data_IF_704814883364
#
_entry.id   IF_704814883364
#
_cell.length_a   1.000
_cell.length_b   1.000
_cell.length_c   1.000
_cell.angle_alpha   90.00
_cell.angle_beta   90.00
_cell.angle_gamma   90.00
#
_symmetry.space_group_name_H-M   'P 1'
#
loop_
_entity.id
_entity.type
_entity.pdbx_description
1 polymer ?
#
# COMPACT_ATOMS: atom_id res chain seq x y z
N UNK A 1 -3.35 32.11 25.06
CA UNK A 1 -3.76 31.66 26.36
C UNK A 1 -2.30 31.77 26.61
N UNK A 2 -1.97 32.53 27.73
CA UNK A 2 -0.91 32.76 28.01
C UNK A 2 0.26 31.26 28.65
N UNK A 3 1.11 31.40 27.96
CA UNK A 3 2.15 30.14 28.27
C UNK A 3 2.61 30.46 29.23
N UNK A 4 2.30 29.41 30.32
CA UNK A 4 3.03 29.73 31.67
C UNK A 4 4.55 29.65 31.62
N UNK A 5 4.84 29.18 30.66
CA UNK A 5 6.41 28.64 30.57
C UNK A 5 6.82 30.26 30.53
N UNK A 6 6.21 30.92 29.86
CA UNK A 6 7.05 32.58 29.28
C UNK A 6 6.69 33.75 30.19
N UNK A 7 5.78 33.67 31.06
CA UNK A 7 5.03 34.80 31.85
C UNK A 7 5.87 35.63 32.82
N UNK A 8 7.28 34.43 33.29
CA UNK A 8 8.28 35.84 34.28
C UNK A 8 8.67 36.57 33.61
N UNK A 9 9.05 36.66 31.98
CA UNK A 9 9.64 37.63 31.13
C UNK A 9 9.23 39.16 31.52
N UNK A 10 9.77 40.18 31.53
CA UNK A 10 9.03 41.29 31.16
C UNK A 10 9.14 41.84 29.81
N UNK A 11 9.66 41.39 28.60
CA UNK A 11 9.87 41.91 27.58
C UNK A 11 8.87 40.47 26.42
N UNK A 12 7.67 40.21 26.96
CA UNK A 12 7.14 39.44 25.92
C UNK A 12 6.36 40.41 25.33
N UNK A 13 6.13 39.98 24.22
CA UNK A 13 5.38 40.64 23.04
C UNK A 13 3.94 40.05 23.26
N UNK A 14 2.69 40.56 23.35
CA UNK A 14 1.35 39.86 23.18
C UNK A 14 0.28 40.32 21.83
N UNK A 15 1.28 41.07 20.73
CA UNK A 15 0.53 41.28 19.32
C UNK A 15 -0.22 39.60 18.55
N UNK A 16 -0.68 39.80 17.87
CA UNK A 16 -0.89 38.57 17.05
C UNK A 16 0.27 38.04 16.61
N UNK A 17 0.19 36.14 17.14
CA UNK A 17 1.10 35.86 16.73
C UNK A 17 1.04 35.75 15.29
N UNK A 18 0.39 35.85 14.64
CA UNK A 18 0.17 35.29 13.20
C UNK A 18 0.04 36.69 12.53
N UNK A 19 0.50 37.01 11.64
CA UNK A 19 -0.12 38.20 10.76
C UNK A 19 -0.37 37.96 8.78
N UNK A 20 -1.22 37.29 9.09
CA UNK A 20 -1.56 36.72 7.58
C UNK A 20 -2.53 37.54 6.52
N UNK A 21 -2.50 37.24 5.09
CA UNK A 21 -3.27 37.78 4.22
C UNK A 21 -4.74 37.11 4.10
N UNK A 22 -6.12 37.69 4.66
CA UNK A 22 -6.98 37.08 4.42
C UNK A 22 -7.27 36.07 3.14
N UNK A 23 -7.87 34.68 3.17
CA UNK A 23 -7.94 33.47 2.48
C UNK A 23 -8.34 33.78 1.60
N UNK A 24 -8.06 33.52 0.23
CA UNK A 24 -8.37 33.83 -0.61
C UNK A 24 -9.79 32.70 -1.11
N UNK A 25 -10.96 33.18 -1.34
CA UNK A 25 -12.50 32.60 -1.00
C UNK A 25 -11.93 31.27 -2.03
N UNK A 26 -11.97 30.11 -1.22
CA UNK A 26 -11.82 28.49 -1.69
C UNK A 26 -12.49 28.17 -3.43
N UNK A 27 -13.59 29.37 -3.74
CA UNK A 27 -14.56 28.79 -4.75
C UNK A 27 -14.59 29.07 -5.87
N UNK A 28 -13.34 29.89 -6.45
CA UNK A 28 -12.98 30.01 -7.70
C UNK A 28 -11.88 28.62 -8.52
N UNK A 29 -12.89 27.72 -8.59
CA UNK A 29 -12.41 26.27 -9.30
C UNK A 29 -11.22 27.09 -10.35
N UNK A 30 -10.52 26.71 -10.75
CA UNK A 30 -9.53 27.12 -12.06
C UNK A 30 -9.62 25.86 -13.15
N UNK A 31 -10.21 24.90 -12.96
CA UNK A 31 -10.15 24.26 -14.17
C UNK A 31 -10.79 24.96 -15.05
N UNK A 32 -9.61 25.26 -16.05
CA UNK A 32 -9.71 25.85 -17.29
C UNK A 32 -10.59 24.59 -18.23
N UNK A 33 -11.91 25.33 -18.76
CA UNK A 33 -12.76 24.13 -19.66
C UNK A 33 -11.53 23.91 -20.36
N UNK A 34 -11.19 22.46 -20.92
CA UNK A 34 -10.51 22.14 -22.41
C UNK A 34 -11.30 22.91 -23.59
N UNK A 35 -10.17 23.35 -24.07
CA UNK A 35 -10.78 24.39 -25.42
C UNK A 35 -10.85 23.30 -26.57
N UNK A 36 -12.44 23.13 -26.56
CA UNK A 36 -12.86 22.04 -27.67
C UNK A 36 -12.38 23.03 -29.32
N UNK A 37 -11.40 22.61 -29.83
CA UNK A 37 -11.05 23.29 -31.47
C UNK A 37 -11.88 22.63 -32.01
N UNK A 38 -12.47 23.35 -33.14
CA UNK A 38 -13.38 21.94 -34.52
C UNK A 38 -12.45 21.29 -35.11
N UNK A 39 -11.38 21.83 -35.26
CA UNK A 39 -10.48 20.81 -36.01
C UNK A 39 -9.77 19.78 -35.48
N UNK A 40 -10.12 19.50 -33.92
CA UNK A 40 -9.88 18.20 -33.48
C UNK A 40 -10.50 17.14 -33.26
N UNK A 41 -10.64 16.21 -33.68
CA UNK A 41 -11.15 15.06 -33.17
C UNK A 41 -10.96 14.44 -31.82
N UNK A 42 -11.28 14.56 -30.92
CA UNK A 42 -10.98 14.12 -29.19
C UNK A 42 -11.81 12.74 -29.36
N UNK A 43 -11.47 11.42 -29.75
CA UNK A 43 -12.19 10.25 -29.26
C UNK A 43 -11.59 9.82 -28.15
N UNK A 44 -12.72 9.59 -27.38
CA UNK A 44 -12.57 8.83 -25.88
C UNK A 44 -11.95 7.58 -26.46
N UNK A 45 -10.63 6.78 -25.70
CA UNK A 45 -10.14 5.83 -25.90
C UNK A 45 -10.76 5.46 -24.53
N UNK A 46 -11.28 4.07 -25.12
CA UNK A 46 -11.81 2.68 -24.28
C UNK A 46 -10.53 2.15 -23.67
N UNK A 47 -10.41 1.90 -22.80
CA UNK A 47 -8.76 1.24 -22.56
C UNK A 47 -9.15 -0.42 -22.48
N UNK A 48 -10.64 -0.54 -22.18
CA UNK A 48 -11.06 -1.71 -21.92
C UNK A 48 -11.68 -2.40 -23.38
N UNK A 49 -12.05 -1.80 -24.50
CA UNK A 49 -12.49 -1.73 -25.47
C UNK A 49 -11.72 -2.29 -26.31
N UNK A 50 -10.20 -1.43 -26.48
CA UNK A 50 -8.98 -1.90 -27.08
C UNK A 50 -7.74 -3.07 -26.25
N UNK A 51 -8.51 -3.50 -25.06
CA UNK A 51 -8.03 -4.42 -24.72
C UNK A 51 -8.62 -5.57 -25.22
N UNK A 52 -9.89 -5.72 -25.37
CA UNK A 52 -10.36 -6.45 -25.99
C UNK A 52 -10.03 -6.77 -27.45
N UNK A 53 -9.61 -6.03 -28.33
CA UNK A 53 -9.33 -6.03 -29.85
C UNK A 53 -7.98 -6.56 -29.26
N UNK A 54 -7.39 -6.34 -28.74
CA UNK A 54 -5.54 -6.74 -29.01
C UNK A 54 -5.21 -7.66 -28.29
N UNK A 55 -5.94 -8.39 -26.72
CA UNK A 55 -5.71 -9.43 -26.52
C UNK A 55 -5.20 -10.45 -26.91
N UNK A 56 -5.93 -11.11 -28.21
CA UNK A 56 -5.48 -12.15 -28.75
C UNK A 56 -4.17 -11.81 -29.92
N UNK A 57 -3.48 -10.36 -30.16
CA UNK A 57 -2.29 -10.55 -31.06
C UNK A 57 -1.55 -10.00 -30.30
N UNK A 58 -0.34 -11.32 -30.37
CA UNK A 58 0.94 -11.07 -30.13
C UNK A 58 1.83 -10.04 -30.67
N UNK A 59 2.61 -9.39 -30.45
CA UNK A 59 3.77 -9.06 -31.16
C UNK A 59 5.21 -9.76 -31.16
N UNK A 60 5.96 -10.36 -31.53
CA UNK A 60 7.76 -10.36 -31.48
C UNK A 60 8.38 -10.18 -31.98
N UNK A 61 9.31 -9.42 -31.58
CA UNK A 61 10.25 -8.62 -31.69
C UNK A 61 11.90 -8.71 -31.64
N UNK A 62 12.02 -10.30 -31.16
CA UNK A 62 12.97 -10.64 -30.75
C UNK A 62 13.87 -11.00 -31.62
N UNK A 63 13.64 -10.95 -33.69
CA UNK A 63 14.04 -11.04 -34.77
C UNK A 63 14.44 -9.45 -35.61
N UNK A 64 13.82 -8.36 -35.09
CA UNK A 64 13.51 -7.30 -35.64
C UNK A 64 15.30 -6.61 -35.65
N UNK A 65 15.69 -6.33 -36.92
CA UNK A 65 17.02 -5.24 -37.56
C UNK A 65 16.50 -4.28 -38.00
N UNK A 66 16.66 -3.22 -37.31
CA UNK A 66 17.04 -2.09 -38.05
C UNK A 66 17.89 -1.09 -38.57
N UNK A 67 18.90 -1.91 -38.92
CA UNK A 67 19.88 -1.63 -39.71
C UNK A 67 19.93 -1.47 -40.49
N UNK A 68 18.65 -1.38 -41.62
CA UNK A 68 18.00 -0.79 -43.05
C UNK A 68 19.35 -1.81 -44.31
N UNK A 69 19.30 -3.01 -43.87
CA UNK A 69 19.76 -4.18 -44.80
C UNK A 69 18.40 -4.38 -45.54
N UNK A 70 18.86 -4.77 -46.22
CA UNK A 70 17.46 -4.51 -47.53
C UNK A 70 17.30 -6.37 -47.40
N UNK A 71 17.91 -7.23 -47.09
CA UNK A 71 17.75 -8.47 -47.35
C UNK A 71 17.32 -9.40 -46.33
N UNK A 72 16.27 -8.91 -45.36
CA UNK A 72 15.65 -9.74 -44.17
C UNK A 72 14.50 -8.48 -44.02
N UNK A 73 13.02 -8.41 -43.93
CA UNK A 73 12.41 -7.98 -43.62
C UNK A 73 12.21 -7.27 -42.51
N UNK A 74 12.97 -6.98 -41.80
CA UNK A 74 13.22 -5.43 -40.39
C UNK A 74 11.70 -5.15 -39.47
N UNK A 75 10.59 -5.50 -39.79
CA UNK A 75 9.46 -5.67 -39.12
C UNK A 75 9.11 -6.52 -38.42
N UNK A 76 8.19 -6.86 -36.89
CA UNK A 76 7.87 -7.19 -36.03
C UNK A 76 6.91 -8.31 -36.74
N UNK A 77 7.32 -9.76 -35.75
CA UNK A 77 6.33 -10.65 -36.31
C UNK A 77 4.81 -10.54 -35.73
N UNK A 78 3.90 -10.61 -36.67
CA UNK A 78 2.66 -10.75 -35.85
C UNK A 78 1.82 -11.87 -35.84
N UNK A 79 1.59 -12.41 -34.47
CA UNK A 79 0.89 -13.61 -34.38
C UNK A 79 -0.10 -13.83 -33.48
N UNK A 80 -1.26 -15.07 -33.96
CA UNK A 80 -1.93 -14.78 -32.45
C UNK A 80 -2.38 -15.73 -31.93
N UNK A 81 -2.33 -15.62 -30.76
CA UNK A 81 -1.92 -16.77 -29.32
C UNK A 81 -3.21 -17.82 -30.15
N UNK A 82 -2.79 -18.90 -30.10
CA UNK A 82 -3.88 -19.71 -29.77
C UNK A 82 -4.37 -20.07 -28.35
N UNK A 83 -5.70 -19.84 -28.27
CA UNK A 83 -6.77 -19.76 -26.70
C UNK A 83 -5.16 -20.69 -25.54
N UNK A 84 -4.95 -20.18 -24.42
CA UNK A 84 -4.63 -20.93 -23.10
C UNK A 84 -5.52 -21.97 -22.52
N UNK A 85 -5.31 -23.01 -22.39
CA UNK A 85 -6.18 -24.00 -21.59
C UNK A 85 -7.72 -23.54 -20.81
N UNK A 86 -6.77 -22.36 -20.17
CA UNK A 86 -7.44 -21.78 -18.67
C UNK A 86 -8.69 -21.20 -19.98
N UNK A 87 -8.57 -20.27 -21.03
CA UNK A 87 -9.73 -19.51 -22.22
C UNK A 87 -10.59 -20.49 -22.42
N UNK A 88 -9.69 -21.68 -23.21
CA UNK A 88 -10.15 -22.92 -23.96
C UNK A 88 -11.75 -23.36 -23.19
N UNK A 89 -10.94 -23.43 -21.86
CA UNK A 89 -12.19 -23.77 -20.77
C UNK A 89 -13.49 -23.12 -20.50
N UNK A 90 -12.76 -21.70 -20.63
CA UNK A 90 -14.17 -20.81 -20.00
C UNK A 90 -14.84 -20.23 -21.25
N UNK A 91 -14.25 -20.48 -22.29
CA UNK A 91 -15.40 -20.46 -23.80
C UNK A 91 -16.32 -21.89 -23.73
N UNK A 92 -15.99 -23.03 -23.34
CA UNK A 92 -16.60 -24.14 -23.48
C UNK A 92 -17.72 -23.71 -22.66
N UNK A 93 -17.28 -23.78 -21.70
CA UNK A 93 -17.94 -23.44 -20.51
C UNK A 93 -19.53 -22.71 -20.86
N UNK A 94 -19.19 -21.22 -21.46
CA UNK A 94 -20.36 -20.42 -21.99
C UNK A 94 -21.11 -21.54 -23.22
N UNK A 95 -20.05 -21.98 -23.89
CA UNK A 95 -21.30 -22.92 -24.94
C UNK A 95 -22.06 -23.76 -24.44
N UNK A 96 -21.59 -24.38 -23.45
CA UNK A 96 -22.49 -25.60 -22.59
C UNK A 96 -23.37 -25.05 -21.67
N UNK A 97 -23.32 -24.06 -21.61
CA UNK A 97 -23.97 -22.78 -20.76
C UNK A 97 -25.61 -22.45 -21.98
N UNK A 98 -24.92 -21.99 -22.87
CA UNK A 98 -25.96 -21.55 -24.49
C UNK A 98 -27.06 -23.02 -24.63
N UNK A 99 -26.12 -24.13 -24.61
CA UNK A 99 -26.60 -25.21 -25.30
C UNK A 99 -27.52 -25.89 -24.42
N UNK A 100 -27.52 -25.29 -22.91
CA UNK A 100 -28.53 -25.88 -21.89
C UNK A 100 -29.55 -25.28 -21.55
N UNK A 101 -29.50 -23.96 -22.15
CA UNK A 101 -30.63 -23.05 -22.67
C UNK A 101 -31.19 -23.49 -24.00
N UNK A 102 -30.64 -24.40 -24.50
CA UNK A 102 -31.82 -24.61 -25.54
C UNK A 102 -32.59 -25.95 -24.92
N UNK A 103 -34.07 -25.88 -26.12
CA UNK A 103 -34.90 -26.57 -25.93
C UNK A 103 -34.77 -27.73 -25.69
N UNK A 104 -33.49 -28.79 -25.91
CA UNK A 104 -32.64 -30.00 -25.73
C UNK A 104 -32.44 -30.17 -25.16
N UNK A 105 -32.89 -31.23 -24.05
CA UNK A 105 -32.16 -31.29 -22.71
C UNK A 105 -31.56 -32.74 -22.83
N UNK A 106 -30.02 -32.93 -23.54
CA UNK A 106 -29.51 -33.88 -23.51
C UNK A 106 -28.91 -33.99 -22.23
N UNK A 107 -28.80 -35.51 -22.39
CA UNK A 107 -27.91 -36.19 -20.86
C UNK A 107 -26.99 -35.82 -20.64
N UNK A 108 -26.16 -36.17 -21.84
CA UNK A 108 -24.76 -35.67 -22.21
C UNK A 108 -24.20 -34.12 -21.50
N UNK A 109 -24.83 -33.50 -21.54
CA UNK A 109 -24.84 -31.71 -21.46
C UNK A 109 -24.15 -31.44 -20.12
N UNK A 110 -25.09 -32.35 -18.90
CA UNK A 110 -25.31 -32.30 -17.54
C UNK A 110 -23.98 -33.05 -17.50
N UNK A 111 -23.61 -34.49 -18.18
CA UNK A 111 -22.00 -34.75 -17.52
C UNK A 111 -21.42 -34.23 -17.84
N UNK A 112 -21.27 -32.89 -19.20
CA UNK A 112 -20.00 -32.61 -19.59
C UNK A 112 -20.06 -31.38 -18.08
N UNK A 113 -21.18 -30.54 -17.58
CA UNK A 113 -20.83 -29.96 -16.86
C UNK A 113 -20.43 -30.36 -15.77
N UNK A 114 -20.86 -31.44 -14.98
CA UNK A 114 -20.23 -32.33 -13.95
C UNK A 114 -18.65 -32.58 -14.37
N UNK A 115 -17.91 -33.08 -15.31
CA UNK A 115 -16.47 -33.31 -15.42
C UNK A 115 -15.81 -32.03 -15.29
N UNK A 116 -16.43 -30.81 -16.42
CA UNK A 116 -15.84 -29.64 -15.94
C UNK A 116 -15.89 -28.92 -14.30
N UNK A 117 -16.73 -28.93 -13.80
CA UNK A 117 -16.43 -29.09 -12.64
C UNK A 117 -15.94 -29.31 -11.65
N UNK A 118 -15.21 -30.84 -12.10
CA UNK A 118 -14.30 -31.93 -11.36
C UNK A 118 -13.04 -31.11 -11.74
N UNK A 119 -12.68 -30.38 -13.13
CA UNK A 119 -11.37 -30.15 -13.53
C UNK A 119 -11.48 -28.40 -13.17
N UNK A 120 -12.43 -27.61 -12.54
CA UNK A 120 -12.57 -26.28 -11.67
C UNK A 120 -11.86 -27.07 -10.35
N UNK A 121 -12.48 -27.78 -9.41
CA UNK A 121 -11.87 -28.22 -8.41
C UNK A 121 -10.41 -28.61 -7.96
N UNK A 122 -9.74 -29.66 -9.31
CA UNK A 122 -8.62 -29.83 -9.17
C UNK A 122 -7.73 -28.47 -8.84
N UNK A 123 -8.07 -27.72 -9.98
CA UNK A 123 -7.62 -26.47 -10.37
C UNK A 123 -7.59 -26.17 -8.82
N UNK A 124 -8.66 -25.74 -8.46
CA UNK A 124 -8.86 -24.68 -6.87
C UNK A 124 -8.23 -25.24 -6.01
N UNK A 125 -7.94 -26.68 -5.78
CA UNK A 125 -7.43 -27.28 -4.66
C UNK A 125 -5.87 -26.64 -4.99
N UNK A 126 -5.58 -26.92 -5.77
CA UNK A 126 -4.13 -26.15 -6.02
C UNK A 126 -3.89 -24.69 -5.13
N UNK A 127 -4.91 -23.56 -5.17
CA UNK A 127 -4.84 -22.32 -4.98
C UNK A 127 -4.91 -22.10 -3.04
N UNK A 128 -5.69 -22.97 -2.56
CA UNK A 128 -5.57 -23.26 -0.98
C UNK A 128 -5.06 -22.58 -0.04
N UNK A 129 -3.79 -22.47 -0.22
CA UNK A 129 -2.73 -21.60 0.72
C UNK A 129 -2.99 -20.07 0.70
N UNK A 130 -4.23 -19.25 0.29
CA UNK A 130 -4.51 -17.84 -0.17
C UNK A 130 -5.65 -17.62 0.90
N UNK A 131 -6.05 -18.40 2.03
CA UNK A 131 -7.65 -17.73 2.14
C UNK A 131 -7.28 -16.64 3.26
N UNK A 132 -6.22 -16.06 3.64
CA UNK A 132 -5.96 -14.48 4.11
C UNK A 132 -6.27 -13.82 3.63
N UNK A 133 -5.41 -13.50 2.05
CA UNK A 133 -5.20 -12.59 1.50
C UNK A 133 -6.64 -12.72 0.40
N UNK A 134 -7.67 -13.73 0.43
CA UNK A 134 -8.80 -13.22 -0.25
C UNK A 134 -10.16 -12.54 0.23
N UNK A 135 -10.04 -12.31 1.39
CA UNK A 135 -11.09 -12.00 2.61
C UNK A 135 -10.54 -10.49 2.31
N UNK A 136 -9.69 -10.14 2.33
CA UNK A 136 -9.06 -8.73 2.28
C UNK A 136 -9.27 -8.34 0.77
N UNK A 137 -8.96 -8.87 -0.04
CA UNK A 137 -9.29 -9.02 -1.50
C UNK A 137 -11.00 -8.22 -1.30
N UNK A 138 -11.70 -9.26 -0.72
CA UNK A 138 -13.17 -8.92 -1.19
C UNK A 138 -13.83 -7.56 -0.33
N UNK A 139 -13.20 -7.58 1.03
CA UNK A 139 -13.40 -6.26 1.60
C UNK A 139 -12.95 -5.44 0.96
N UNK A 140 -11.61 -4.85 -0.06
CA UNK A 140 -11.42 -4.22 -0.70
C UNK A 140 -12.13 -4.12 -1.89
N UNK A 141 -12.92 -5.04 -2.71
CA UNK A 141 -13.98 -5.24 -3.59
C UNK A 141 -15.46 -4.61 -3.47
N UNK A 142 -15.48 -4.81 -1.99
CA UNK A 142 -17.23 -4.21 -1.75
C UNK A 142 -16.99 -2.52 -1.29
N UNK A 143 -15.68 -2.12 -0.99
CA UNK A 143 -15.11 -0.88 -0.68
C UNK A 143 -15.31 -0.26 -1.55
N UNK A 144 -14.49 -1.09 -2.72
CA UNK A 144 -14.54 0.15 -3.79
C UNK A 144 -15.57 0.20 -4.81
N UNK A 145 -16.67 -1.07 -4.64
CA UNK A 145 -18.28 -1.08 -4.92
C UNK A 145 -18.85 0.24 -4.40
N UNK A 146 -18.73 0.49 -2.65
CA UNK A 146 -19.35 1.43 -2.10
C UNK A 146 -18.86 2.98 -2.33
N UNK A 147 -17.27 2.99 -2.43
CA UNK A 147 -16.47 3.91 -2.60
C UNK A 147 -17.43 4.72 -4.47
N UNK A 148 -17.40 3.92 -5.33
CA UNK A 148 -17.84 3.82 -6.52
C UNK A 148 -19.35 4.59 -6.44
N UNK A 149 -20.00 4.05 -5.53
CA UNK A 149 -21.96 4.27 -5.51
C UNK A 149 -21.43 5.60 -4.71
N UNK A 150 -20.96 5.92 -3.69
CA UNK A 150 -20.97 7.28 -3.26
C UNK A 150 -20.32 8.54 -4.05
N UNK A 151 -19.49 7.95 -4.83
CA UNK A 151 -18.67 8.84 -5.46
C UNK A 151 -18.18 9.96 -4.61
N UNK A 152 -17.43 9.76 -3.56
CA UNK A 152 -16.43 10.46 -2.90
C UNK A 152 -15.67 10.71 -3.38
N UNK A 153 -15.09 11.77 -3.96
CA UNK A 153 -13.80 12.10 -4.71
C UNK A 153 -13.09 11.84 -3.00
N UNK A 154 -12.04 11.64 -3.46
CA UNK A 154 -11.01 11.17 -1.88
C UNK A 154 -10.62 12.64 -1.69
N UNK A 155 -10.77 13.74 -2.12
CA UNK A 155 -10.09 15.34 -1.69
C UNK A 155 -11.62 16.15 -0.97
N UNK A 156 -12.45 15.97 -0.98
CA UNK A 156 -13.64 16.48 -0.29
C UNK A 156 -14.53 15.62 0.52
N UNK A 157 -14.22 15.31 1.62
CA UNK A 157 -14.85 14.84 2.78
C UNK A 157 -15.32 16.29 3.73
N UNK A 158 -15.95 17.35 2.86
CA UNK A 158 -16.63 18.52 3.55
C UNK A 158 -17.71 18.09 3.64
N UNK A 159 -18.67 17.19 3.07
CA UNK A 159 -20.04 17.47 3.31
C UNK A 159 -20.88 15.78 3.86
N UNK A 160 -21.54 15.72 4.72
CA UNK A 160 -21.76 14.65 5.28
C UNK A 160 -23.39 14.13 4.26
N UNK A 161 -23.21 13.30 3.69
CA UNK A 161 -24.07 12.81 2.30
C UNK A 161 -25.29 12.81 2.90
N UNK A 162 -25.94 12.64 4.58
CA UNK A 162 -27.10 12.68 5.26
C UNK A 162 -27.55 14.13 5.22
N UNK A 163 -26.98 14.84 5.37
CA UNK A 163 -26.82 16.41 5.55
C UNK A 163 -27.34 16.62 4.10
N UNK A 164 -26.65 15.89 3.17
CA UNK A 164 -27.28 16.85 1.74
C UNK A 164 -28.98 16.08 1.14
N UNK A 165 -28.86 14.71 1.69
CA UNK A 165 -30.07 13.92 1.84
C UNK A 165 -30.85 14.36 2.59
N UNK A 166 -30.92 15.20 3.31
CA UNK A 166 -31.72 15.89 4.85
C UNK A 166 -32.13 17.38 3.94
N UNK A 167 -30.99 18.27 3.46
CA UNK A 167 -31.49 19.26 3.03
C UNK A 167 -32.41 19.19 1.41
N UNK A 168 -32.06 18.05 1.11
CA UNK A 168 -32.82 17.92 -0.05
C UNK A 168 -34.20 17.67 -0.09
N UNK A 169 -34.24 16.49 0.91
CA UNK A 169 -35.45 16.22 1.35
C UNK A 169 -36.30 17.37 2.15
N UNK A 170 -35.95 17.93 2.83
CA UNK A 170 -36.51 19.26 3.56
C UNK A 170 -36.83 20.34 2.32
N UNK A 171 -36.06 20.72 1.63
CA UNK A 171 -36.10 21.54 0.18
C UNK A 171 -37.33 20.79 -0.70
N UNK A 172 -37.66 19.76 -0.84
CA UNK A 172 -39.28 19.06 -1.40
C UNK A 172 -40.07 19.26 -0.65
N UNK A 173 -39.45 19.07 0.79
CA UNK A 173 -41.18 19.32 2.18
C UNK A 173 -41.35 20.55 1.94
N UNK A 174 -40.41 21.87 2.24
CA UNK A 174 -40.20 23.03 1.72
C UNK A 174 -41.42 23.34 0.58
N UNK A 175 -41.11 22.71 -0.75
CA UNK A 175 -42.00 23.02 -1.91
C UNK A 175 -43.53 22.16 -1.84
N UNK A 176 -43.82 21.94 -0.60
CA UNK A 176 -45.08 21.21 -0.06
C UNK A 176 -45.60 21.85 0.85
N UNK A 177 -45.07 23.31 1.83
CA UNK A 177 -46.24 23.60 2.62
C UNK A 177 -45.98 24.92 2.00
N UNK A 178 -47.19 25.55 1.53
CA UNK A 178 -47.44 26.79 1.52
C UNK A 178 -47.75 27.87 2.75
N UNK A 179 -47.44 27.78 4.13
CA UNK A 179 -47.85 27.85 5.36
C UNK A 179 -46.99 28.17 5.70
N UNK A 180 -45.59 27.93 5.82
CA UNK A 180 -44.24 28.51 6.72
C UNK A 180 -43.87 29.79 6.62
N UNK A 181 -44.37 30.84 5.53
CA UNK A 181 -43.75 32.44 5.95
C UNK A 181 -44.37 33.16 6.73
N UNK A 182 -45.99 32.62 7.50
CA UNK A 182 -46.62 32.94 7.94
C UNK A 182 -45.84 32.68 9.60
N UNK A 183 -45.86 31.78 9.63
CA UNK A 183 -44.56 30.89 10.94
C UNK A 183 -43.82 31.62 10.86
N UNK A 184 -42.75 32.07 10.03
CA UNK A 184 -41.20 32.21 10.07
C UNK A 184 -41.13 34.12 10.30
N UNK A 185 -42.45 34.76 9.92
CA UNK A 185 -42.58 35.60 10.42
C UNK A 185 -42.87 36.25 11.71
N UNK A 186 -43.45 35.27 12.56
CA UNK A 186 -43.81 35.61 14.36
C UNK A 186 -42.81 34.70 14.40
N UNK A 187 -41.88 33.87 14.61
CA UNK A 187 -40.96 33.26 14.84
C UNK A 187 -39.89 34.57 14.96
N UNK A 188 -39.87 35.21 13.34
CA UNK A 188 -38.80 36.13 13.35
C UNK A 188 -38.92 37.37 14.65
N UNK A 189 -40.33 38.08 14.98
CA UNK A 189 -40.67 38.54 15.77
C UNK A 189 -40.70 38.08 17.49
N UNK A 190 -40.87 36.94 17.61
CA UNK A 190 -40.34 36.44 19.27
C UNK A 190 -39.04 36.56 18.81
N UNK A 191 -38.34 36.08 18.26
CA UNK A 191 -36.40 35.71 18.24
C UNK A 191 -36.03 37.19 19.00
N UNK A 192 -36.28 38.22 17.94
CA UNK A 192 -36.27 39.58 17.82
C UNK A 192 -36.39 40.33 19.44
N UNK A 193 -37.38 39.72 19.66
CA UNK A 193 -38.20 40.29 20.97
C UNK A 193 -37.19 39.27 22.17
N UNK A 194 -36.47 38.21 22.28
CA UNK A 194 -35.21 37.22 23.03
C UNK A 194 -34.16 37.95 23.06
N UNK A 195 -33.95 38.56 21.48
CA UNK A 195 -32.06 38.58 21.45
C UNK A 195 -31.84 39.82 21.77
N UNK A 196 -33.10 41.24 22.44
CA UNK A 196 -33.08 41.72 23.32
C UNK A 196 -32.29 42.06 25.01
N UNK A 197 -32.45 40.66 25.43
CA UNK A 197 -31.95 40.20 26.50
C UNK A 197 -30.71 39.51 26.30
N UNK A 198 -29.54 39.94 27.25
CA UNK A 198 -28.66 39.44 27.76
C UNK A 198 -27.35 39.43 26.82
N UNK A 199 -25.46 39.82 27.59
CA UNK A 199 -24.34 40.04 27.31
C UNK A 199 -23.84 38.57 27.83
N UNK A 200 -24.84 37.51 28.43
CA UNK A 200 -24.49 35.80 28.51
C UNK A 200 -24.45 35.31 27.12
N UNK A 201 -24.97 36.03 26.41
CA UNK A 201 -25.31 35.07 24.60
C UNK A 201 -23.67 35.06 24.67
N UNK A 202 -23.12 36.08 24.59
CA UNK A 202 -21.58 35.72 24.05
C UNK A 202 -20.72 34.79 24.57
N UNK A 203 -20.65 34.87 25.89
CA UNK A 203 -20.02 33.55 26.41
C UNK A 203 -20.85 32.15 26.43
N UNK A 204 -22.24 32.09 26.45
CA UNK A 204 -22.70 30.97 26.41
C UNK A 204 -23.25 30.57 24.67
N UNK A 205 -22.81 31.70 23.66
CA UNK A 205 -22.70 31.37 22.04
C UNK A 205 -20.80 30.58 21.75
N UNK A 206 -20.42 31.34 22.28
CA UNK A 206 -18.56 30.79 22.32
C UNK A 206 -18.61 29.49 23.07
N UNK A 207 -19.41 28.89 23.93
CA UNK A 207 -19.07 27.51 24.76
C UNK A 207 -20.08 26.59 23.57
N UNK A 208 -20.92 27.11 23.24
CA UNK A 208 -21.80 26.17 21.66
C UNK A 208 -21.42 26.29 20.79
N UNK A 209 -20.14 27.01 20.84
CA UNK A 209 -19.26 27.20 19.49
C UNK A 209 -18.00 25.55 19.61
N UNK A 210 -17.57 25.95 21.01
CA UNK A 210 -16.71 24.98 21.71
C UNK A 210 -17.65 23.63 21.52
N UNK A 211 -19.43 23.23 21.92
CA UNK A 211 -19.81 21.79 21.91
C UNK A 211 -19.67 21.50 20.60
N UNK A 212 -20.17 22.31 19.33
CA UNK A 212 -19.71 22.30 17.87
C UNK A 212 -18.82 21.37 17.55
N UNK A 213 -17.45 21.70 18.05
CA UNK A 213 -16.10 21.11 17.81
C UNK A 213 -15.90 20.12 18.80
N UNK A 214 -16.35 19.84 19.67
CA UNK A 214 -16.48 18.62 20.83
C UNK A 214 -17.20 17.51 19.95
N UNK A 215 -18.30 17.86 19.71
CA UNK A 215 -19.21 16.87 19.04
C UNK A 215 -18.82 16.23 17.54
N UNK A 216 -18.20 16.97 17.06
CA UNK A 216 -17.46 16.55 15.83
C UNK A 216 -16.56 15.54 16.06
N UNK A 217 -15.48 15.67 17.06
CA UNK A 217 -14.40 15.17 17.79
C UNK A 217 -14.84 13.66 18.39
N UNK A 218 -16.05 13.96 19.21
CA UNK A 218 -16.53 12.52 19.68
C UNK A 218 -16.85 11.72 18.81
N UNK A 219 -17.09 11.77 17.44
CA UNK A 219 -17.66 10.97 16.70
C UNK A 219 -15.71 10.06 16.30
N UNK A 220 -15.19 10.75 15.98
CA UNK A 220 -13.59 10.75 15.77
C UNK A 220 -12.30 9.81 17.03
N UNK A 221 -12.45 10.21 17.77
CA UNK A 221 -12.04 9.67 19.14
C UNK A 221 -12.43 8.02 19.36
N UNK A 222 -13.34 7.34 18.86
CA UNK A 222 -13.48 5.81 18.98
C UNK A 222 -12.17 5.60 17.83
N UNK A 223 -12.67 5.82 16.80
CA UNK A 223 -11.61 5.48 15.34
C UNK A 223 -10.16 5.99 15.54
N UNK A 224 -9.88 6.73 16.26
CA UNK A 224 -8.18 7.17 16.88
C UNK A 224 -8.13 6.43 17.77
N UNK A 225 -9.09 5.86 18.54
CA UNK A 225 -8.35 5.00 19.72
C UNK A 225 -8.02 3.47 19.16
N UNK A 226 -9.04 2.55 18.24
CA UNK A 226 -8.79 1.82 17.14
C UNK A 226 -7.62 1.66 16.76
N UNK A 227 -7.12 2.75 15.92
CA UNK A 227 -5.95 3.22 15.53
C UNK A 227 -4.40 3.03 16.07
N UNK A 228 -5.10 3.64 17.65
CA UNK A 228 -3.67 3.91 18.47
C UNK A 228 -3.39 2.29 19.05
N UNK A 229 -4.80 1.46 19.13
CA UNK A 229 -4.61 0.33 19.64
C UNK A 229 -4.14 -0.62 18.30
N UNK A 230 -3.86 -0.63 17.13
CA UNK A 230 -3.29 -1.36 16.21
C UNK A 230 -2.17 -0.71 15.94
N UNK A 231 -1.87 0.59 16.27
CA UNK A 231 -0.46 0.74 15.99
C UNK A 231 0.50 0.31 17.50
N UNK A 232 -0.42 0.48 18.43
CA UNK A 232 0.44 -0.07 19.43
C UNK A 232 1.08 -1.68 19.17
N UNK A 233 0.32 -2.23 18.89
CA UNK A 233 0.87 -3.55 18.47
C UNK A 233 1.74 -3.41 17.51
N UNK A 234 2.56 -2.85 16.76
CA UNK A 234 3.50 -2.36 15.88
C UNK A 234 4.30 -1.97 16.67
N UNK A 235 4.16 -1.04 17.43
CA UNK A 235 5.21 -0.37 18.27
C UNK A 235 5.54 -0.84 19.69
N UNK A 236 5.07 -2.32 20.14
CA UNK A 236 5.35 -2.66 20.97
C UNK A 236 6.39 -3.69 20.51
N UNK A 237 6.02 -4.49 18.65
CA UNK A 237 7.03 -5.08 18.17
C UNK A 237 8.25 -4.45 17.90
N UNK A 238 7.93 -3.15 17.48
CA UNK A 238 9.39 -2.14 16.67
C UNK A 238 10.11 -2.34 18.42
N UNK A 239 9.45 -2.26 19.69
CA UNK A 239 10.10 -1.90 21.02
C UNK A 239 10.74 -3.27 21.06
N UNK A 240 10.31 -4.69 21.00
CA UNK A 240 10.82 -5.76 21.00
C UNK A 240 12.33 -6.15 19.81
N UNK A 241 12.24 -5.23 18.40
CA UNK A 241 13.01 -5.79 17.67
C UNK A 241 14.40 -5.06 17.70
N UNK A 242 14.09 -3.73 18.71
CA UNK A 242 15.14 -2.77 19.22
C UNK A 242 15.63 -3.31 19.97
N UNK A 243 15.46 -4.28 21.03
CA UNK A 243 15.63 -5.02 22.33
C UNK A 243 16.57 -6.35 21.45
N UNK A 244 15.78 -7.02 20.43
CA UNK A 244 16.05 -8.33 19.98
C UNK A 244 17.45 -7.87 18.96
N UNK A 245 17.53 -6.38 18.56
CA UNK A 245 18.69 -5.94 17.79
C UNK A 245 20.04 -5.23 18.94
N UNK A 246 19.63 -4.76 19.98
CA UNK A 246 20.81 -4.94 21.08
C UNK A 246 21.51 -6.12 21.39
N UNK A 247 21.05 -7.30 21.62
CA UNK A 247 21.23 -8.49 21.88
C UNK A 247 21.75 -9.37 20.81
N UNK A 248 21.69 -8.68 19.66
CA UNK A 248 22.39 -9.37 18.22
C UNK A 248 23.53 -8.95 18.36
N UNK A 249 23.33 -7.03 18.30
CA UNK A 249 24.66 -6.37 18.44
C UNK A 249 25.80 -7.05 19.74
N UNK A 250 25.27 -7.03 20.55
CA UNK A 250 26.13 -7.58 21.77
C UNK A 250 26.63 -8.79 21.77
N UNK A 251 26.42 -10.15 21.02
CA UNK A 251 27.09 -11.04 20.38
C UNK A 251 27.14 -11.16 18.98
N UNK A 252 27.28 -9.99 18.55
CA UNK A 252 28.46 -9.56 17.14
C UNK A 252 29.66 -9.06 17.71
N UNK A 253 28.99 -8.38 18.95
CA UNK A 253 30.68 -7.88 19.46
C UNK A 253 31.78 -9.09 19.94
N UNK A 254 31.25 -9.94 21.21
CA UNK A 254 31.19 -10.91 21.42
C UNK A 254 31.68 -12.62 20.34
N UNK A 255 31.31 -12.04 19.18
CA UNK A 255 31.73 -12.75 17.91
C UNK A 255 32.91 -12.30 17.42
N UNK A 256 33.19 -11.09 17.43
CA UNK A 256 34.30 -10.52 17.35
C UNK A 256 35.38 -10.21 18.29
N UNK A 257 35.07 -10.36 19.64
CA UNK A 257 36.48 -10.57 20.12
C UNK A 257 37.05 -11.99 20.32
N UNK A 258 35.99 -13.51 20.13
CA UNK A 258 36.71 -14.37 20.16
C UNK A 258 37.36 -14.64 18.81
N UNK A 259 36.87 -14.09 17.56
CA UNK A 259 37.58 -14.13 16.16
C UNK A 259 38.86 -13.38 16.31
N UNK A 260 39.32 -12.49 17.43
CA UNK A 260 40.31 -12.27 17.44
C UNK A 260 40.95 -12.82 18.31
N UNK A 261 40.98 -13.66 19.31
CA UNK A 261 41.45 -15.14 20.23
C UNK A 261 41.54 -15.94 19.52
N UNK A 262 40.47 -16.16 18.68
CA UNK A 262 40.89 -17.45 16.96
C UNK A 262 42.09 -16.95 16.38
N UNK A 263 42.39 -15.78 16.07
CA UNK A 263 43.40 -15.17 15.34
C UNK A 263 44.64 -15.63 15.83
N UNK A 264 44.69 -14.91 17.10
CA UNK A 264 45.82 -15.16 18.24
C UNK A 264 46.15 -16.17 18.34
N UNK A 265 45.52 -16.95 18.89
CA UNK A 265 45.48 -18.35 18.80
C UNK A 265 46.52 -19.52 17.25
N UNK A 266 45.59 -19.18 16.53
CA UNK A 266 46.24 -19.15 14.89
C UNK A 266 47.53 -19.10 14.58
N UNK A 267 47.80 -17.55 14.97
CA UNK A 267 49.38 -17.39 14.80
C UNK A 267 50.63 -17.92 15.79
N UNK A 268 49.79 -17.90 17.42
CA UNK A 268 50.76 -18.79 17.81
C UNK A 268 51.22 -20.42 17.58
N UNK A 269 49.71 -20.75 17.08
CA UNK A 269 50.07 -22.33 16.50
C UNK A 269 51.26 -22.22 15.13
N UNK A 270 50.95 -21.35 14.16
CA UNK A 270 52.05 -20.92 13.00
C UNK A 270 52.50 -21.10 13.45
N UNK A 271 53.21 -19.77 14.78
CA UNK A 271 54.84 -19.58 15.20
C UNK A 271 55.44 -20.67 15.57
N UNK A 272 54.74 -21.46 16.33
CA UNK A 272 54.76 -22.81 17.21
C UNK A 272 55.44 -24.48 16.02
N UNK A 273 54.49 -24.15 15.01
CA UNK A 273 54.62 -24.79 13.62
C UNK A 273 56.16 -24.41 12.79
N UNK A 274 56.45 -23.20 12.59
CA UNK A 274 57.09 -22.68 12.15
C UNK A 274 58.63 -22.82 13.26
N UNK A 275 58.57 -23.23 14.20
CA UNK A 275 59.64 -23.33 15.18
C UNK A 275 60.19 -24.80 15.09
N UNK A 276 58.95 -26.08 15.13
CA UNK A 276 58.98 -27.15 15.19
C UNK A 276 59.38 -27.57 13.67
N UNK A 277 59.48 -27.02 12.85
CA UNK A 277 59.86 -27.02 11.26
C UNK A 277 61.30 -26.79 10.84
N UNK A 278 61.69 -25.73 11.94
CA UNK A 278 63.22 -25.44 12.17
C UNK A 278 64.14 -26.20 12.63
N UNK A 279 63.13 -26.79 14.18
CA UNK A 279 64.19 -27.39 15.07
C UNK A 279 64.17 -29.48 14.30
N UNK A 280 63.23 -29.66 13.36
CA UNK A 280 63.21 -31.11 12.43
C UNK A 280 64.06 -30.55 11.46
N UNK A 281 64.31 -29.50 10.89
CA UNK A 281 65.12 -29.19 9.89
C UNK A 281 66.68 -29.74 10.17
N UNK A 282 67.09 -29.06 11.01
CA UNK A 282 67.63 -29.18 12.02
C UNK A 282 68.53 -30.02 12.52
N UNK A 283 67.54 -30.80 12.76
CA UNK A 283 67.97 -32.47 13.62
C UNK A 283 68.19 -33.74 12.19
N UNK A 284 66.94 -33.09 11.14
CA UNK A 284 67.51 -33.45 9.95
C UNK A 284 68.65 -33.52 9.81
N UNK A 285 69.30 -32.23 9.36
CA UNK A 285 70.92 -31.93 8.66
C UNK A 285 71.81 -32.61 9.90
N UNK A 286 71.73 -32.45 11.17
CA UNK A 286 72.41 -33.22 12.07
C UNK A 286 72.36 -34.88 11.70
N UNK A 287 71.63 -35.74 11.01
CA UNK A 287 70.97 -36.78 11.07
C UNK A 287 71.66 -37.05 9.56
N UNK A 288 70.75 -36.43 8.99
CA UNK A 288 72.34 -36.21 7.49
C UNK A 288 73.63 -36.31 7.61
N UNK A 289 74.25 -35.37 8.32
CA UNK A 289 75.78 -35.14 8.67
C UNK A 289 76.02 -36.39 9.27
N UNK A 290 75.49 -36.78 10.66
CA UNK A 290 75.84 -38.24 11.13
C UNK A 290 75.83 -39.27 10.06
N UNK A 291 74.27 -39.40 9.33
CA UNK A 291 74.55 -40.29 8.06
C UNK A 291 76.00 -40.56 7.26
N UNK A 292 76.48 -39.56 7.06
CA UNK A 292 77.38 -39.31 6.03
C UNK A 292 78.64 -39.43 6.75
N UNK A 293 78.68 -39.05 7.63
CA UNK A 293 80.52 -39.53 8.81
C UNK A 293 79.75 -41.11 9.02
N UNK A 294 78.69 -42.22 9.15
CA UNK A 294 78.78 -42.71 9.13
C UNK A 294 79.05 -43.81 7.39
N UNK A 295 78.54 -43.52 6.75
CA UNK A 295 78.73 -43.77 5.12
C UNK A 295 80.06 -43.64 4.90
N UNK A 296 81.21 -42.32 4.70
CA UNK A 296 82.44 -42.28 5.19
C UNK A 296 83.20 -43.58 5.97
N UNK A 297 83.08 -43.43 7.30
CA UNK A 297 83.32 -44.59 7.86
C UNK A 297 83.18 -46.63 7.44
N UNK A 298 81.97 -46.61 6.79
CA UNK A 298 81.99 -47.87 6.40
C UNK A 298 82.27 -48.13 4.38
N UNK A 299 82.56 -46.62 4.03
CA UNK A 299 83.61 -46.71 2.83
C UNK A 299 85.23 -47.19 3.27
N UNK A 300 85.51 -46.58 4.34
CA UNK A 300 86.64 -46.90 4.76
C UNK A 300 87.02 -48.40 5.18
N UNK A 301 86.00 -49.29 5.01
CA UNK A 301 86.09 -50.69 5.70
C UNK A 301 86.26 -51.44 4.51
#
# INVERSE_FOLDING_TARGET
MAHAKYASLPDLDFAADVYETPDLISDHSTIAAPILSENIETDALSPSQARERFIRESLDATETDFSGKLGTTGTYRTGRLTESRREKISRIKRELEELKNSEEKDEDIYHLSDLIAQLQTTTHQKSLASSAPENISEIDLRLAKLEKCLGIDTNNFATPVLSLLSTTSAKLSLLNSSGLDTMIRQIKTLLHELSKELPEQEKLNALYANLETIEKLEGIVPHILDRLRSLKVIHDESANVVDGLRTVELKSEEITEDIAKWKEAVEKLESLMNQIMTDVGGNVSVLNSRIADLEDRISKV
#
